data_IF_700357046360
#
_entry.id   IF_700357046360
#
_cell.length_a   1.000
_cell.length_b   1.000
_cell.length_c   1.000
_cell.angle_alpha   90.00
_cell.angle_beta   90.00
_cell.angle_gamma   90.00
#
_symmetry.space_group_name_H-M   'P 1'
#
loop_
_entity.id
_entity.type
_entity.pdbx_description
1 polymer ?
#
# COMPACT_ATOMS: atom_id res chain seq x y z
N UNK A 1 -15.61 13.86 8.43
CA UNK A 1 -14.65 12.96 7.93
C UNK A 1 -15.08 12.18 7.34
N UNK A 2 -14.31 11.96 6.03
CA UNK A 2 -14.82 11.24 4.78
C UNK A 2 -14.73 10.04 5.61
N UNK A 3 -16.41 9.19 4.78
CA UNK A 3 -16.61 7.94 4.79
C UNK A 3 -15.00 7.02 4.93
N UNK A 4 -14.65 7.49 3.18
CA UNK A 4 -13.25 6.41 3.03
C UNK A 4 -12.48 6.51 4.30
N UNK A 5 -11.90 7.87 4.85
CA UNK A 5 -11.10 7.77 6.65
C UNK A 5 -11.54 6.83 7.42
N UNK A 6 -12.53 6.54 7.51
CA UNK A 6 -13.91 5.90 8.87
C UNK A 6 -13.43 4.51 8.37
N UNK A 7 -13.52 4.17 6.89
CA UNK A 7 -13.45 2.91 6.25
C UNK A 7 -12.18 2.57 6.38
N UNK A 8 -11.22 3.15 6.61
CA UNK A 8 -9.65 2.91 6.54
C UNK A 8 -9.52 3.13 7.62
N UNK A 9 -9.78 3.75 8.69
CA UNK A 9 -9.19 3.63 10.35
C UNK A 9 -9.95 1.94 10.82
N UNK A 10 -11.08 1.93 10.70
CA UNK A 10 -11.74 0.96 11.22
C UNK A 10 -11.02 -0.51 10.11
N UNK A 11 -10.38 -1.00 8.78
CA UNK A 11 -9.47 -1.76 8.58
C UNK A 11 -8.03 -1.84 9.61
N UNK A 12 -7.79 -0.61 9.58
CA UNK A 12 -6.00 -0.86 10.71
C UNK A 12 -6.27 -1.43 12.20
N UNK A 13 -7.48 -1.15 12.83
CA UNK A 13 -7.95 -1.96 13.97
C UNK A 13 -8.09 -3.09 13.64
N UNK A 14 -8.59 -3.41 12.77
CA UNK A 14 -9.23 -4.63 12.45
C UNK A 14 -8.09 -5.81 11.97
N UNK A 15 -7.35 -5.43 11.06
CA UNK A 15 -6.28 -5.81 10.71
C UNK A 15 -4.91 -6.06 11.91
N UNK A 16 -4.87 -4.92 12.80
CA UNK A 16 -4.11 -4.63 14.32
C UNK A 16 -5.07 -5.31 15.24
N UNK A 17 -5.99 -6.02 15.58
CA UNK A 17 -6.78 -6.27 16.46
C UNK A 17 -5.90 -6.61 17.67
N UNK A 18 -4.55 -6.95 18.23
CA UNK A 18 -4.27 -7.66 19.11
C UNK A 18 -3.62 -6.60 19.83
N UNK A 19 -4.61 -5.79 20.76
CA UNK A 19 -4.36 -4.64 21.89
C UNK A 19 -3.72 -5.79 22.67
N UNK A 20 -3.50 -6.56 23.32
CA UNK A 20 -2.83 -7.30 24.52
C UNK A 20 -1.63 -7.40 24.22
N UNK A 21 -0.81 -6.77 23.03
CA UNK A 21 0.85 -6.67 23.25
C UNK A 21 1.16 -5.85 24.08
N UNK A 22 1.06 -5.11 24.34
CA UNK A 22 1.67 -4.23 25.60
C UNK A 22 1.67 -5.12 26.80
N UNK A 23 0.71 -5.84 27.35
CA UNK A 23 0.95 -6.37 28.46
C UNK A 23 2.17 -8.35 28.41
N UNK A 24 1.69 -8.76 27.01
CA UNK A 24 2.01 -9.93 26.81
C UNK A 24 3.33 -9.69 26.72
N UNK A 25 3.83 -8.83 25.92
CA UNK A 25 5.08 -8.30 24.84
C UNK A 25 5.58 -9.57 23.83
N UNK A 26 4.46 -10.26 23.35
CA UNK A 26 4.88 -11.28 22.61
C UNK A 26 3.98 -10.70 20.80
N UNK A 27 4.40 -11.49 20.01
CA UNK A 27 3.39 -11.42 18.86
C UNK A 27 2.45 -12.08 18.85
N UNK A 28 1.14 -11.82 18.11
CA UNK A 28 0.16 -12.34 18.16
C UNK A 28 0.54 -13.44 16.97
N UNK A 29 0.15 -14.66 17.67
CA UNK A 29 0.32 -16.19 16.94
C UNK A 29 -0.62 -17.18 16.48
N UNK A 30 -1.74 -16.24 16.78
CA UNK A 30 -3.06 -16.81 16.27
C UNK A 30 -3.35 -17.28 14.66
N UNK A 31 -4.29 -18.21 14.32
CA UNK A 31 -4.81 -18.67 12.89
C UNK A 31 -5.18 -17.32 11.97
N UNK A 32 -5.71 -16.25 12.88
CA UNK A 32 -5.95 -15.22 11.26
C UNK A 32 -4.32 -14.78 10.71
N UNK A 33 -3.22 -15.00 11.64
CA UNK A 33 -1.89 -14.20 10.81
C UNK A 33 -1.77 -15.24 9.82
N UNK A 34 -2.42 -16.32 9.07
CA UNK A 34 -2.49 -17.13 7.91
C UNK A 34 -3.20 -16.33 6.95
N UNK A 35 -4.04 -15.39 7.30
CA UNK A 35 -4.79 -14.33 6.38
C UNK A 35 -3.90 -13.01 5.76
N UNK A 36 -3.75 -12.83 5.06
CA UNK A 36 -3.62 -11.72 3.63
C UNK A 36 -4.20 -10.75 3.94
N UNK A 37 -3.71 -9.42 4.41
CA UNK A 37 -4.23 -8.36 4.36
C UNK A 37 -4.07 -7.62 3.11
N UNK A 38 -4.98 -6.93 2.56
CA UNK A 38 -4.56 -6.49 0.59
C UNK A 38 -3.83 -5.66 0.77
N UNK A 39 -3.30 -4.80 2.39
CA UNK A 39 -2.08 -3.62 2.32
C UNK A 39 -1.22 -4.01 2.94
N UNK A 40 -0.56 -2.77 3.16
CA UNK A 40 1.09 -2.92 3.78
C UNK A 40 0.62 -3.28 5.28
N UNK A 41 0.65 -4.40 5.67
CA UNK A 41 0.99 -4.72 7.80
C UNK A 41 1.60 -5.59 7.96
N UNK A 42 2.55 -5.02 8.33
CA UNK A 42 3.94 -5.95 9.02
C UNK A 42 3.72 -7.01 9.72
N UNK A 43 3.77 -8.15 9.11
CA UNK A 43 3.61 -9.83 9.71
C UNK A 43 4.36 -9.56 10.99
N UNK A 44 5.02 -9.31 11.29
CA UNK A 44 6.28 -8.60 12.72
C UNK A 44 5.78 -7.96 13.71
N UNK A 45 4.60 -6.63 13.67
CA UNK A 45 4.26 -5.86 14.11
C UNK A 45 3.12 -6.67 15.40
N UNK A 46 3.69 -6.25 16.58
CA UNK A 46 2.93 -7.10 17.85
C UNK A 46 1.92 -7.25 17.74
N UNK A 47 0.64 -6.18 17.43
CA UNK A 47 -0.48 -5.42 17.19
C UNK A 47 -1.09 -6.45 15.95
N UNK A 48 -0.79 -6.64 15.38
CA UNK A 48 -0.89 -7.38 13.92
C UNK A 48 -1.72 -8.49 13.70
N UNK A 49 -2.73 -8.71 13.72
CA UNK A 49 -3.42 -10.20 13.38
C UNK A 49 -3.34 -10.69 12.22
N UNK A 50 -3.17 -10.23 10.86
CA UNK A 50 -2.91 -10.44 9.45
C UNK A 50 -1.48 -10.07 8.97
N UNK A 51 -1.37 -11.06 8.02
CA UNK A 51 -0.32 -10.73 7.42
C UNK A 51 0.37 -9.83 6.28
N UNK A 52 1.19 -9.36 6.03
CA UNK A 52 1.17 -8.70 4.57
C UNK A 52 1.41 -9.56 3.43
N UNK A 53 0.57 -9.18 2.42
CA UNK A 53 0.78 -10.15 1.34
C UNK A 53 2.36 -9.94 0.33
N UNK A 54 3.28 -8.62 0.56
CA UNK A 54 4.10 -9.10 0.24
C UNK A 54 5.43 -9.36 0.83
N UNK A 55 5.34 -9.46 2.28
CA UNK A 55 6.15 -10.51 3.10
C UNK A 55 5.36 -11.70 2.59
N UNK A 56 4.80 -12.33 2.41
CA UNK A 56 4.20 -13.56 2.12
C UNK A 56 4.83 -13.99 0.33
N UNK A 57 5.01 -12.99 -0.21
CA UNK A 57 5.65 -13.29 -1.50
C UNK A 57 6.73 -13.48 -1.49
N UNK A 58 7.72 -12.29 -0.71
CA UNK A 58 9.18 -12.21 -0.50
C UNK A 58 9.48 -13.48 0.08
N UNK A 59 8.98 -14.30 1.12
CA UNK A 59 8.88 -15.25 2.05
C UNK A 59 8.72 -16.29 1.08
N UNK A 60 7.93 -16.89 -0.01
CA UNK A 60 7.78 -17.61 -0.76
C UNK A 60 8.89 -17.26 -2.03
N UNK A 61 9.38 -16.32 -2.48
CA UNK A 61 10.60 -16.30 -2.95
C UNK A 61 11.83 -16.82 -2.75
N UNK A 62 11.95 -16.54 -1.11
CA UNK A 62 13.59 -16.58 -0.35
C UNK A 62 13.26 -17.95 -0.58
N UNK A 63 12.50 -18.84 -0.24
CA UNK A 63 12.01 -20.14 -0.09
C UNK A 63 12.20 -20.86 -1.07
N UNK A 64 11.79 -20.23 -2.55
CA UNK A 64 11.53 -21.01 -3.96
C UNK A 64 11.98 -22.25 -4.06
N UNK A 65 13.29 -22.32 -3.94
CA UNK A 65 14.35 -23.57 -3.95
C UNK A 65 14.10 -25.10 -3.61
N UNK A 66 13.71 -24.91 -2.12
CA UNK A 66 13.54 -26.28 -1.16
C UNK A 66 12.22 -26.29 -1.29
N UNK A 67 10.99 -25.30 -1.76
CA UNK A 67 9.52 -25.67 -1.68
C UNK A 67 9.71 -26.34 -2.99
N UNK A 68 10.02 -25.85 -4.17
CA UNK A 68 10.18 -26.68 -5.30
C UNK A 68 10.66 -27.68 -5.17
N UNK A 69 11.45 -28.41 -5.15
CA UNK A 69 11.85 -29.90 -4.41
C UNK A 69 11.19 -30.38 -3.51
N UNK A 70 10.62 -30.03 -2.35
CA UNK A 70 9.33 -30.62 -1.78
C UNK A 70 7.88 -30.40 -2.30
N UNK A 71 7.20 -29.82 -3.42
CA UNK A 71 6.25 -29.97 -4.02
C UNK A 71 5.53 -28.91 -3.39
N UNK A 72 5.62 -28.06 -2.57
CA UNK A 72 5.16 -26.75 -1.36
C UNK A 72 4.70 -25.16 -2.38
N UNK A 73 3.63 -25.58 -2.93
CA UNK A 73 3.84 -24.65 -3.55
C UNK A 73 2.36 -23.57 -2.73
N UNK A 74 1.38 -23.72 -2.02
CA UNK A 74 0.48 -23.43 -1.29
C UNK A 74 0.34 -22.04 -1.32
N UNK A 75 1.19 -21.75 -0.62
CA UNK A 75 1.65 -20.25 0.19
C UNK A 75 1.86 -19.25 -0.88
N UNK A 76 2.45 -19.14 -2.10
CA UNK A 76 2.39 -18.78 -3.12
C UNK A 76 1.36 -18.43 -4.11
N UNK A 77 0.85 -19.45 -4.56
CA UNK A 77 -0.58 -19.78 -5.00
C UNK A 77 -1.56 -18.90 -4.14
N UNK A 78 -1.68 -18.85 -3.26
CA UNK A 78 -2.76 -18.71 -2.57
C UNK A 78 -2.26 -16.92 -2.24
N UNK A 79 -1.21 -16.08 -2.11
CA UNK A 79 -0.92 -15.20 -1.99
C UNK A 79 -1.06 -14.74 -3.55
N UNK A 80 -0.96 -14.94 -4.53
CA UNK A 80 -0.91 -14.96 -6.22
C UNK A 80 -2.24 -14.74 -6.53
N UNK A 81 -3.31 -15.68 -6.27
CA UNK A 81 -4.11 -16.07 -6.18
C UNK A 81 -4.84 -14.86 -5.55
N UNK A 82 -5.08 -14.63 -3.99
CA UNK A 82 -5.71 -13.09 -3.68
C UNK A 82 -5.18 -11.91 -4.07
N UNK A 83 -3.98 -11.44 -4.48
CA UNK A 83 -3.80 -10.62 -4.86
C UNK A 83 -4.42 -9.95 -6.13
N UNK A 84 -4.33 -11.13 -7.54
CA UNK A 84 -4.61 -11.55 -8.52
C UNK A 84 -6.01 -10.97 -8.63
N UNK A 85 -7.03 -12.08 -7.97
CA UNK A 85 -8.34 -11.66 -7.61
C UNK A 85 -8.92 -10.37 -6.85
N UNK A 86 -8.40 -9.59 -5.74
CA UNK A 86 -8.76 -8.13 -5.29
C UNK A 86 -7.95 -7.34 -6.70
N UNK A 87 -6.68 -7.38 -7.50
CA UNK A 87 -6.32 -6.86 -8.48
C UNK A 87 -7.49 -6.42 -9.53
N UNK A 88 -7.57 -7.80 -9.93
CA UNK A 88 -8.97 -7.58 -11.29
C UNK A 88 -10.19 -7.27 -10.65
N UNK A 89 -10.61 -7.03 -9.67
CA UNK A 89 -12.27 -6.80 -9.38
C UNK A 89 -11.86 -5.12 -8.95
N UNK A 90 -10.90 -5.04 -8.26
CA UNK A 90 -10.76 -3.27 -7.88
C UNK A 90 -9.65 -2.54 -8.36
N UNK A 91 -8.54 -3.19 -8.75
CA UNK A 91 -7.20 -2.71 -8.88
C UNK A 91 -6.59 -2.35 -8.14
N UNK A 92 -6.11 -0.73 -7.52
CA UNK A 92 -5.26 -0.46 -6.44
C UNK A 92 -6.33 0.24 -5.41
N UNK A 93 -7.49 0.01 -5.39
CA UNK A 93 -8.31 0.25 -4.55
C UNK A 93 -8.59 0.30 -2.64
N UNK A 94 -7.65 -1.16 -2.37
CA UNK A 94 -7.09 -1.54 -1.42
C UNK A 94 -6.06 -0.49 -0.63
N UNK A 95 -5.16 0.09 -1.30
CA UNK A 95 -4.11 1.41 -1.29
C UNK A 95 -5.18 2.32 -0.64
N UNK A 96 -5.93 2.80 -1.22
CA UNK A 96 -7.06 3.92 -0.67
C UNK A 96 -7.54 3.78 0.29
N UNK A 97 -8.65 2.10 1.12
CA UNK A 97 -9.80 2.03 1.54
C UNK A 97 -8.73 0.83 2.95
N UNK A 98 -7.94 0.37 2.82
CA UNK A 98 -7.49 -0.49 4.03
C UNK A 98 -6.35 -0.66 4.03
N UNK A 99 -5.22 0.33 3.76
CA UNK A 99 -3.91 0.08 3.56
C UNK A 99 -3.81 1.23 5.15
N UNK A 100 -3.27 0.66 6.12
CA UNK A 100 -2.58 1.60 6.72
C UNK A 100 -1.55 2.55 7.00
N UNK A 101 -0.16 2.07 6.45
CA UNK A 101 0.30 2.93 5.86
C UNK A 101 0.66 4.29 4.97
N UNK A 102 -1.14 3.78 3.98
CA UNK A 102 -1.68 4.59 3.26
C UNK A 102 -2.50 6.00 4.34
N UNK A 103 -2.99 5.49 5.19
CA UNK A 103 -3.62 6.39 6.08
C UNK A 103 -2.10 7.47 6.87
N UNK A 104 -1.57 6.94 6.94
CA UNK A 104 -0.09 7.65 8.05
C UNK A 104 -0.27 8.27 7.02
N UNK A 105 0.49 8.33 5.66
CA UNK A 105 1.27 9.25 4.66
C UNK A 105 0.24 10.62 4.82
N UNK A 106 -1.01 10.18 4.30
CA UNK A 106 -2.10 11.45 4.02
C UNK A 106 -2.34 11.91 5.76
N UNK A 107 -1.95 11.53 6.70
CA UNK A 107 -1.88 12.19 7.64
C UNK A 107 -0.95 13.31 8.16
N UNK A 108 0.43 12.50 7.66
CA UNK A 108 1.35 13.43 8.03
C UNK A 108 1.85 14.01 6.84
N UNK A 109 0.94 14.12 5.79
CA UNK A 109 0.76 15.33 4.16
C UNK A 109 0.17 16.25 4.78
N UNK A 110 -1.00 16.29 5.63
CA UNK A 110 -1.26 17.62 6.25
C UNK A 110 -0.45 18.29 7.11
N UNK A 111 0.49 18.29 7.58
CA UNK A 111 1.67 19.11 8.06
C UNK A 111 1.79 20.03 7.27
N UNK A 112 1.58 21.47 7.89
CA UNK A 112 1.95 22.94 6.58
C UNK A 112 3.26 22.88 6.80
N UNK A 113 3.89 22.51 5.11
CA UNK A 113 4.72 22.82 5.02
C UNK A 113 4.77 22.91 2.88
N UNK A 114 5.82 23.54 2.45
CA UNK A 114 6.24 23.69 1.39
C UNK A 114 5.68 22.52 0.21
N UNK A 115 4.99 22.25 -0.37
CA UNK A 115 4.65 20.71 -1.34
C UNK A 115 5.19 20.77 -2.94
N UNK A 116 5.90 19.60 -2.91
CA UNK A 116 6.76 19.57 -4.30
C UNK A 116 6.22 17.96 -4.66
N UNK A 117 6.04 18.37 -5.84
CA UNK A 117 5.10 17.55 -6.91
C UNK A 117 6.18 16.51 -7.27
N UNK A 118 5.96 14.89 -7.37
CA UNK A 118 6.89 14.09 -7.43
C UNK A 118 6.68 13.86 -9.42
N UNK A 119 7.98 14.01 -9.95
CA UNK A 119 8.21 13.93 -11.24
C UNK A 119 7.89 12.76 -11.92
N UNK A 120 6.95 12.21 -13.31
CA UNK A 120 6.85 11.09 -13.53
C UNK A 120 7.60 9.78 -13.55
N UNK A 121 8.89 10.04 -13.78
CA UNK A 121 9.92 8.92 -14.46
C UNK A 121 10.17 8.39 -12.69
N UNK A 122 10.42 9.54 -11.90
CA UNK A 122 10.14 8.46 -10.45
C UNK A 122 9.37 7.38 -10.06
N UNK A 123 8.08 7.70 -10.59
CA UNK A 123 6.97 6.89 -10.49
C UNK A 123 7.52 5.57 -10.89
N UNK A 124 8.29 4.88 -11.50
CA UNK A 124 8.61 3.77 -12.27
C UNK A 124 9.17 3.18 -11.56
N UNK A 125 10.32 3.45 -10.51
CA UNK A 125 11.05 3.39 -9.26
C UNK A 125 10.34 2.21 -8.72
N UNK A 126 9.15 2.12 -8.27
CA UNK A 126 8.20 0.88 -8.37
C UNK A 126 8.66 -0.28 -8.01
N UNK A 127 8.29 -0.50 -9.67
CA UNK A 127 8.39 -1.80 -10.51
C UNK A 127 10.01 -2.31 -10.71
N UNK A 128 11.03 -1.59 -10.35
CA UNK A 128 12.22 -1.64 -10.30
C UNK A 128 12.73 -2.10 -8.64
N UNK A 129 11.76 -1.39 -7.47
CA UNK A 129 11.79 -2.36 -6.17
C UNK A 129 11.39 -3.51 -6.24
N UNK A 130 10.29 -3.31 -7.17
CA UNK A 130 9.17 -5.26 -7.17
C UNK A 130 10.15 -5.79 -7.46
N UNK A 131 10.85 -5.73 -9.18
CA UNK A 131 11.81 -6.88 -9.94
C UNK A 131 12.88 -6.73 -9.28
N UNK A 132 13.85 -6.00 -8.46
CA UNK A 132 15.28 -6.37 -8.13
C UNK A 132 15.12 -6.64 -6.20
N UNK A 133 14.17 -6.05 -5.65
CA UNK A 133 14.04 -6.52 -4.11
C UNK A 133 13.24 -7.61 -3.65
N UNK A 134 12.35 -7.81 -4.49
CA UNK A 134 10.95 -8.70 -4.40
C UNK A 134 11.16 -10.08 -5.44
N UNK A 135 11.63 -10.30 -6.23
CA UNK A 135 11.59 -11.28 -7.09
C UNK A 135 13.04 -11.54 -7.30
N UNK A 136 14.13 -10.81 -7.96
CA UNK A 136 15.78 -11.18 -8.06
C UNK A 136 16.67 -11.36 -6.88
N UNK A 137 16.79 -10.20 -6.07
CA UNK A 137 17.68 -10.88 -5.13
C UNK A 137 17.25 -12.39 -4.39
N UNK A 138 15.82 -11.84 -3.67
CA UNK A 138 15.90 -13.24 -3.10
C UNK A 138 15.78 -14.69 -3.67
N UNK A 139 16.18 -14.90 -4.58
CA UNK A 139 16.35 -15.99 -5.52
C UNK A 139 17.49 -16.06 -6.36
N UNK A 140 18.33 -14.69 -6.27
CA UNK A 140 19.92 -14.75 -6.53
C UNK A 140 20.85 -14.59 -5.44
N UNK A 141 20.39 -14.52 -4.20
CA UNK A 141 21.46 -14.43 -3.16
C UNK A 141 20.48 -15.66 -2.43
N UNK A 142 20.42 -16.73 -2.36
CA UNK A 142 20.22 -18.07 -1.23
C UNK A 142 21.58 -18.42 -1.03
N UNK A 143 21.31 -18.86 0.12
CA UNK A 143 22.42 -19.43 1.05
C UNK A 143 22.73 -20.91 0.60
N UNK A 144 24.24 -21.49 1.07
CA UNK A 144 24.01 -23.02 0.41
C UNK A 144 22.54 -23.94 0.24
N UNK A 145 22.15 -23.97 1.36
CA UNK A 145 20.75 -24.47 1.69
C UNK A 145 19.71 -24.25 0.89
N UNK A 146 20.01 -23.29 -0.03
CA UNK A 146 18.98 -22.41 -0.92
C UNK A 146 17.93 -21.65 -0.20
N UNK A 147 18.21 -21.38 0.78
CA UNK A 147 17.43 -20.45 1.72
C UNK A 147 18.01 -18.47 1.42
N UNK A 148 16.80 -18.00 0.96
CA UNK A 148 17.23 -16.11 0.06
C UNK A 148 16.41 -15.48 1.33
N UNK A 149 16.63 -14.47 0.89
CA UNK A 149 16.54 -13.30 2.25
C UNK A 149 15.99 -12.15 1.96
N UNK A 150 14.41 -12.12 2.68
CA UNK A 150 13.42 -11.44 2.34
C UNK A 150 14.11 -9.67 1.92
N UNK A 151 14.58 -9.55 0.70
CA UNK A 151 15.42 -8.06 1.02
C UNK A 151 15.17 -6.35 1.19
N UNK A 152 13.74 -6.24 0.50
CA UNK A 152 12.66 -5.64 0.58
C UNK A 152 12.41 -5.42 1.90
N UNK A 153 11.87 -6.11 2.54
CA UNK A 153 11.22 -6.32 4.02
C UNK A 153 12.64 -5.95 5.21
N UNK A 154 13.66 -7.05 4.69
CA UNK A 154 14.82 -6.75 5.69
C UNK A 154 15.48 -5.60 5.64
N UNK A 155 15.43 -4.36 4.35
CA UNK A 155 16.57 -3.81 4.15
C UNK A 155 15.72 -2.26 3.58
N UNK A 156 14.35 -2.33 3.51
CA UNK A 156 14.11 -1.23 2.48
C UNK A 156 12.65 -0.71 3.25
N UNK A 157 12.35 -1.31 3.58
CA UNK A 157 10.40 -1.85 4.05
C UNK A 157 10.56 -0.56 5.20
N UNK A 158 10.14 0.68 5.47
CA UNK A 158 9.44 1.94 6.01
C UNK A 158 8.58 1.01 6.84
N UNK A 159 7.24 0.92 6.38
CA UNK A 159 6.37 0.18 7.57
C UNK A 159 6.36 -0.85 8.43
N UNK A 160 7.20 -1.68 8.37
CA UNK A 160 8.10 -2.98 8.97
C UNK A 160 9.04 -2.12 9.95
N UNK A 161 9.94 -1.33 9.57
CA UNK A 161 10.41 -0.44 10.93
C UNK A 161 9.48 0.61 11.67
N UNK A 162 8.80 0.94 11.34
CA UNK A 162 7.33 1.66 11.89
C UNK A 162 6.45 1.05 12.79
N UNK A 163 5.94 0.10 11.99
CA UNK A 163 5.09 -1.21 12.59
C UNK A 163 5.30 -1.88 13.71
N UNK A 164 6.97 -2.67 13.04
CA UNK A 164 7.45 -4.05 14.08
C UNK A 164 8.51 -3.64 14.88
N UNK A 165 9.81 -2.96 14.22
CA UNK A 165 11.13 -2.39 14.11
C UNK A 165 11.24 -1.38 16.13
N UNK A 166 10.71 -0.17 15.21
CA UNK A 166 9.94 0.39 16.96
C UNK A 166 9.14 0.13 18.18
N UNK A 167 7.96 -0.37 17.76
CA UNK A 167 7.27 -1.20 18.78
C UNK A 167 8.13 -2.27 19.29
N UNK A 168 8.87 -3.04 19.07
CA UNK A 168 9.48 -4.07 19.32
C UNK A 168 10.74 -4.11 19.90
N UNK A 169 11.29 -2.61 20.18
CA UNK A 169 12.61 -2.07 20.27
C UNK A 169 12.47 -1.40 21.62
N UNK A 170 11.08 -1.11 21.70
CA UNK A 170 10.38 -0.13 23.19
C UNK A 170 9.55 -1.81 24.03
N UNK A 171 9.27 -2.74 23.36
CA UNK A 171 8.74 -3.87 24.11
C UNK A 171 9.56 -4.60 24.94
N UNK A 172 10.79 -5.10 24.49
CA UNK A 172 11.63 -5.62 24.63
C UNK A 172 13.02 -4.91 24.28
N UNK A 173 13.35 -4.40 25.91
CA UNK A 173 14.91 -3.96 26.04
C UNK A 173 16.09 -4.49 26.00
N UNK A 174 15.81 -5.81 25.76
CA UNK A 174 17.20 -7.16 25.16
C UNK A 174 17.21 -7.43 24.15
N UNK A 175 16.22 -6.54 23.39
CA UNK A 175 16.76 -6.45 21.68
C UNK A 175 17.52 -5.60 21.51
N UNK A 176 17.73 -4.19 22.24
CA UNK A 176 18.53 -3.14 22.48
C UNK A 176 19.89 -3.48 22.16
N UNK A 177 20.51 -4.54 23.54
CA UNK A 177 21.87 -4.86 23.37
C UNK A 177 22.07 -5.70 21.74
N UNK A 178 20.68 -6.34 20.86
CA UNK A 178 21.60 -6.87 19.60
C UNK A 178 21.34 -5.93 18.73
N UNK A 179 21.43 -4.53 18.79
CA UNK A 179 21.36 -3.59 17.68
C UNK A 179 22.59 -3.56 16.98
N UNK A 180 22.32 -3.80 15.62
CA UNK A 180 23.10 -3.55 14.70
C UNK A 180 23.55 -2.61 13.61
N UNK A 181 24.46 -2.36 12.69
CA UNK A 181 24.10 -1.38 11.71
C UNK A 181 23.02 -1.21 10.95
N UNK A 182 22.46 -2.59 10.34
CA UNK A 182 21.22 -2.47 9.08
C UNK A 182 19.89 -1.67 10.24
N UNK A 183 19.50 -1.74 12.07
CA UNK A 183 18.45 -1.47 12.62
C UNK A 183 18.92 -0.14 12.49
N UNK A 184 20.31 0.86 12.24
CA UNK A 184 20.07 2.57 11.95
C UNK A 184 19.73 2.47 10.89
N UNK A 185 20.19 2.00 9.75
CA UNK A 185 20.11 2.44 8.26
C UNK A 185 18.59 2.03 8.19
N UNK A 186 17.42 1.42 8.16
CA UNK A 186 16.19 1.49 8.19
C UNK A 186 15.64 2.54 9.24
N UNK A 187 16.21 3.10 10.36
CA UNK A 187 15.82 4.14 10.81
C UNK A 187 15.75 5.49 9.93
N UNK A 188 17.00 5.78 9.36
CA UNK A 188 17.35 6.83 8.77
C UNK A 188 16.47 6.41 7.44
N UNK A 189 16.23 5.40 6.72
CA UNK A 189 15.52 5.41 5.63
C UNK A 189 13.80 5.86 6.29
N UNK A 190 13.62 5.61 7.12
CA UNK A 190 11.76 5.78 7.81
C UNK A 190 12.01 7.07 8.05
N UNK A 191 12.87 7.92 8.67
CA UNK A 191 13.18 9.46 8.83
C UNK A 191 12.88 10.10 7.52
N UNK A 192 13.66 9.19 6.72
CA UNK A 192 13.99 10.20 5.22
C UNK A 192 12.72 9.98 4.47
N UNK A 193 12.27 8.57 4.48
CA UNK A 193 10.46 8.74 4.07
C UNK A 193 9.55 9.58 4.77
N UNK A 194 9.44 9.50 6.15
CA UNK A 194 8.47 10.40 7.15
C UNK A 194 8.85 12.36 6.35
N UNK A 195 9.81 12.45 6.58
CA UNK A 195 10.53 13.89 5.73
C UNK A 195 9.75 13.83 4.28
N UNK A 196 9.55 12.90 3.23
CA UNK A 196 9.45 13.01 2.16
C UNK A 196 7.81 12.84 2.19
N UNK A 197 6.92 12.50 3.36
CA UNK A 197 5.26 12.45 3.49
C UNK A 197 5.11 13.92 3.72
N UNK A 198 5.86 14.27 4.61
CA UNK A 198 5.53 16.03 5.24
C UNK A 198 5.66 16.82 3.56
N UNK A 199 6.49 16.63 2.63
CA UNK A 199 6.48 17.76 1.42
C UNK A 199 6.11 17.06 0.32
N UNK A 200 5.59 15.67 0.00
CA UNK A 200 4.83 15.54 -1.59
C UNK A 200 3.67 14.17 -0.85
N UNK A 201 2.89 14.07 -2.31
CA UNK A 201 1.48 13.75 -1.72
C UNK A 201 2.02 11.68 -1.81
N UNK A 202 1.31 11.24 -0.81
CA UNK A 202 1.85 9.49 -0.80
C UNK A 202 3.17 8.88 -1.40
N UNK A 203 4.59 10.14 -1.29
CA UNK A 203 5.78 9.12 -2.01
C UNK A 203 5.95 8.01 -1.78
N UNK A 204 6.20 7.12 -0.57
CA UNK A 204 6.22 5.79 -0.64
C UNK A 204 5.23 5.15 -1.93
N UNK A 205 3.99 5.11 -1.29
CA UNK A 205 3.42 4.44 -2.25
C UNK A 205 3.25 4.78 -3.82
N UNK A 206 3.91 6.27 -4.79
CA UNK A 206 4.47 5.65 -5.94
C UNK A 206 5.44 5.69 -6.26
N UNK A 207 6.69 5.71 -5.48
CA UNK A 207 8.16 5.54 -5.95
C UNK A 207 8.70 4.26 -5.64
N UNK A 208 7.97 3.59 -4.52
CA UNK A 208 9.07 2.26 -3.97
C UNK A 208 8.26 1.35 -3.28
N UNK A 209 6.95 1.57 -3.40
CA UNK A 209 5.96 0.43 -2.68
C UNK A 209 5.85 -0.79 -3.52
N UNK A 210 6.00 -1.53 -3.51
CA UNK A 210 6.18 -3.09 -4.27
C UNK A 210 4.86 -3.23 -5.06
N UNK A 211 4.38 -3.51 -3.58
CA UNK A 211 2.95 -3.68 -3.30
C UNK A 211 1.67 -2.88 -4.57
N UNK A 212 2.14 -1.45 -4.31
CA UNK A 212 1.95 -0.46 -5.39
C UNK A 212 1.73 -0.58 -6.54
N UNK A 213 3.04 -1.51 -6.85
CA UNK A 213 3.36 -1.75 -8.65
C UNK A 213 2.02 -2.77 -8.97
N UNK A 214 2.38 -4.14 -8.11
CA UNK A 214 1.45 -5.37 -8.76
C UNK A 214 0.41 -4.50 -8.62
N UNK A 215 -0.62 -4.29 -7.87
CA UNK A 215 -1.80 -3.36 -8.27
C UNK A 215 -2.46 -2.45 -9.53
N UNK A 216 -0.73 -1.85 -9.61
CA UNK A 216 -1.23 -0.78 -11.05
C UNK A 216 -1.10 -2.11 -12.20
N UNK A 217 -0.69 -2.33 -12.00
CA UNK A 217 -0.76 -3.66 -13.14
C UNK A 217 -2.11 -3.86 -13.55
N UNK A 218 -2.96 -4.05 -12.57
CA UNK A 218 -4.51 -4.40 -12.86
C UNK A 218 -5.65 -3.02 -13.26
N UNK A 219 -4.75 -1.80 -12.58
CA UNK A 219 -6.19 -0.53 -12.76
C UNK A 219 -6.41 -0.30 -14.36
N UNK A 220 -5.83 -0.88 -15.32
CA UNK A 220 -6.47 -0.65 -16.55
C UNK A 220 -7.46 -1.91 -17.08
N UNK A 221 -7.33 -3.19 -16.02
CA UNK A 221 -8.56 -4.40 -16.75
C UNK A 221 -9.14 -4.44 -15.73
N UNK A 222 -9.19 -4.21 -14.47
CA UNK A 222 -10.25 -4.43 -13.57
C UNK A 222 -10.95 -4.06 -14.03
N UNK A 223 -12.45 -4.75 -13.20
CA UNK A 223 -13.68 -4.63 -13.34
C UNK A 223 -14.49 -3.33 -12.99
N UNK A 224 -14.14 -3.21 -11.72
CA UNK A 224 -14.37 -1.59 -11.19
C UNK A 224 -13.30 -0.60 -12.26
N UNK A 225 -14.20 0.39 -12.74
CA UNK A 225 -13.08 1.59 -13.66
C UNK A 225 -13.78 2.92 -13.49
N UNK A 226 -12.94 3.97 -13.51
CA UNK A 226 -13.89 5.22 -13.31
C UNK A 226 -13.74 5.69 -14.85
N UNK A 227 -14.75 6.25 -15.14
CA UNK A 227 -14.79 6.92 -16.56
C UNK A 227 -14.97 8.37 -16.15
N UNK A 228 -14.56 8.86 -17.72
CA UNK A 228 -14.32 10.42 -17.49
C UNK A 228 -15.15 10.62 -18.81
N UNK A 229 -15.50 11.60 -19.01
CA UNK A 229 -16.92 12.48 -20.32
C UNK A 229 -15.69 13.99 -20.36
N UNK A 230 -15.18 13.81 -21.67
CA UNK A 230 -14.48 15.20 -22.15
C UNK A 230 -15.26 16.12 -22.11
N UNK A 231 -16.74 16.24 -22.41
CA UNK A 231 -17.84 17.13 -22.98
C UNK A 231 -17.96 18.12 -21.75
N UNK A 232 -18.49 17.26 -20.49
CA UNK A 232 -18.45 18.07 -19.26
C UNK A 232 -17.29 18.36 -18.28
N UNK A 233 -16.33 18.54 -19.12
CA UNK A 233 -14.97 18.72 -18.32
C UNK A 233 -14.97 20.09 -18.52
N UNK A 234 -14.52 21.08 -17.67
CA UNK A 234 -14.38 22.40 -17.58
C UNK A 234 -12.92 22.69 -17.90
N UNK A 235 -12.25 21.41 -17.56
CA UNK A 235 -10.46 21.50 -17.62
C UNK A 235 -10.59 22.40 -16.03
N UNK A 236 -10.72 22.90 -14.90
CA UNK A 236 -11.11 23.69 -13.77
C UNK A 236 -9.62 22.62 -12.92
N UNK A 237 -9.34 21.49 -12.95
CA UNK A 237 -8.16 21.12 -12.68
C UNK A 237 -8.61 20.60 -10.93
N UNK A 238 -9.88 20.66 -10.64
CA UNK A 238 -10.04 20.52 -9.09
C UNK A 238 -9.81 18.89 -8.85
N UNK A 239 -10.07 18.21 -9.99
CA UNK A 239 -9.88 16.71 -9.38
C UNK A 239 -7.98 16.86 -9.35
N UNK A 240 -7.73 17.11 -9.85
CA UNK A 240 -5.93 17.34 -9.49
C UNK A 240 -5.55 17.75 -8.24
N UNK A 241 -5.95 18.45 -7.70
CA UNK A 241 -5.53 19.69 -6.93
C UNK A 241 -6.48 18.50 -5.53
N UNK A 242 -7.68 17.68 -5.55
CA UNK A 242 -7.90 16.85 -4.71
C UNK A 242 -7.46 15.57 -4.68
N UNK A 243 -6.97 15.33 -5.32
CA UNK A 243 -6.06 14.04 -5.52
C UNK A 243 -5.20 13.91 -4.61
N UNK A 244 -4.88 12.80 -3.91
CA UNK A 244 -3.93 11.98 -2.90
C UNK A 244 -2.83 11.80 -3.43
N UNK A 245 -2.95 11.31 -4.60
CA UNK A 245 -2.03 10.77 -5.98
C UNK A 245 -1.72 11.70 -6.35
N UNK A 246 -1.90 12.96 -6.88
CA UNK A 246 -1.61 13.89 -7.48
C UNK A 246 -1.56 12.95 -9.13
N UNK A 247 -2.66 12.40 -9.47
CA UNK A 247 -3.39 11.85 -10.78
C UNK A 247 -4.04 13.08 -11.57
N UNK A 248 -3.35 13.47 -12.60
CA UNK A 248 -4.05 14.27 -13.64
C UNK A 248 -5.24 13.36 -14.25
N UNK A 249 -6.49 13.13 -14.04
CA UNK A 249 -7.85 12.21 -14.23
C UNK A 249 -7.81 12.79 -15.59
N UNK A 250 -8.08 13.82 -16.04
CA UNK A 250 -8.64 14.91 -16.78
C UNK A 250 -7.36 13.62 -18.37
N UNK A 251 -6.10 13.41 -17.99
CA UNK A 251 -5.50 13.09 -18.93
C UNK A 251 -5.36 11.70 -19.53
N UNK A 252 -6.07 10.62 -18.87
CA UNK A 252 -6.70 9.56 -19.07
C UNK A 252 -7.28 9.10 -17.40
N UNK A 253 -8.69 8.14 -17.82
CA UNK A 253 -8.98 7.40 -16.55
C UNK A 253 -7.70 6.26 -16.13
N UNK A 254 -8.27 5.57 -15.28
CA UNK A 254 -7.75 4.29 -14.89
C UNK A 254 -6.26 4.11 -14.52
N UNK A 255 -4.99 5.32 -14.17
CA UNK A 255 -4.35 5.82 -14.59
C UNK A 255 -2.91 4.50 -13.39
N UNK A 256 -2.14 4.03 -13.94
CA UNK A 256 -0.97 3.08 -12.91
C UNK A 256 -1.45 3.75 -11.57
N UNK A 257 -1.18 4.84 -11.16
CA UNK A 257 -1.32 5.82 -9.80
C UNK A 257 -2.18 6.05 -8.85
N UNK A 258 -3.59 5.73 -9.86
CA UNK A 258 -4.80 5.83 -9.14
C UNK A 258 -5.29 4.78 -8.45
N UNK A 259 -5.53 5.34 -7.26
CA UNK A 259 -5.80 4.63 -5.93
C UNK A 259 -7.57 4.30 -5.99
N UNK A 260 -7.92 4.49 -7.00
CA UNK A 260 -9.91 4.72 -6.83
C UNK A 260 -10.43 4.94 -5.32
N UNK A 261 -9.63 6.34 -5.00
CA UNK A 261 -10.33 6.36 -3.63
C UNK A 261 -11.79 7.51 -3.43
N UNK A 262 -12.14 7.62 -4.78
CA UNK A 262 -13.42 8.52 -5.08
C UNK A 262 -13.12 10.04 -4.73
N UNK A 263 -12.43 10.67 -4.60
CA UNK A 263 -12.56 12.02 -3.89
C UNK A 263 -12.66 12.78 -5.24
N UNK A 264 -12.33 12.56 -6.17
CA UNK A 264 -12.06 13.25 -7.08
C UNK A 264 -13.73 13.06 -7.97
N UNK A 265 -14.45 12.56 -7.51
CA UNK A 265 -15.84 11.73 -8.26
C UNK A 265 -17.12 12.35 -7.23
N UNK A 266 -16.60 12.39 -5.35
CA UNK A 266 -17.13 12.79 -4.86
C UNK A 266 -17.26 14.48 -4.28
N UNK A 267 -16.42 14.90 -4.06
CA UNK A 267 -15.57 16.16 -3.58
C UNK A 267 -15.24 17.03 -4.80
N UNK A 268 -14.56 16.79 -5.84
CA UNK A 268 -13.50 17.40 -6.38
C UNK A 268 -14.90 17.94 -7.62
N UNK A 269 -14.72 16.96 -8.45
CA UNK A 269 -15.90 17.09 -10.03
C UNK A 269 -17.29 18.09 -9.73
N UNK A 270 -17.39 19.21 -9.69
CA UNK A 270 -18.48 20.06 -9.71
C UNK A 270 -19.26 19.69 -10.77
N UNK A 271 -19.01 19.58 -11.98
CA UNK A 271 -19.13 19.00 -13.12
C UNK A 271 -19.71 17.74 -13.60
N UNK A 272 -20.22 16.67 -12.40
CA UNK A 272 -20.23 15.22 -13.35
C UNK A 272 -19.23 14.41 -14.33
N UNK A 273 -18.35 15.13 -14.59
CA UNK A 273 -17.68 14.58 -15.79
C UNK A 273 -16.56 13.26 -14.88
N UNK A 274 -17.10 13.43 -14.10
CA UNK A 274 -15.90 11.79 -13.59
C UNK A 274 -17.18 10.69 -13.15
N UNK A 275 -17.65 9.64 -13.09
CA UNK A 275 -18.29 8.59 -12.92
C UNK A 275 -17.78 6.99 -13.11
N UNK A 276 -18.66 6.30 -12.51
CA UNK A 276 -17.97 4.62 -12.25
C UNK A 276 -18.46 3.47 -13.38
N UNK A 277 -18.16 2.66 -13.42
CA UNK A 277 -18.41 1.36 -14.40
C UNK A 277 -17.89 0.39 -13.47
N UNK A 278 -18.93 -0.70 -12.81
CA UNK A 278 -18.87 -1.85 -12.63
C UNK A 278 -19.48 -2.98 -13.69
N UNK A 279 -19.48 -4.65 -13.34
CA UNK A 279 -19.75 -4.77 -13.92
C UNK A 279 -21.08 -5.72 -14.44
N UNK A 280 -21.40 -5.17 -16.03
CA UNK A 280 -23.01 -4.91 -16.36
C UNK A 280 -23.56 -3.42 -16.72
N UNK A 281 -22.79 -2.87 -15.84
CA UNK A 281 -23.41 -1.34 -15.90
C UNK A 281 -22.79 -0.14 -16.44
N UNK A 282 -23.54 0.34 -17.37
CA UNK A 282 -23.72 1.74 -17.80
C UNK A 282 -23.17 2.89 -17.19
N UNK A 283 -22.55 3.62 -17.47
CA UNK A 283 -22.22 4.66 -16.55
C UNK A 283 -23.66 5.10 -15.57
N UNK A 284 -23.46 5.02 -14.27
CA UNK A 284 -24.41 5.84 -13.22
C UNK A 284 -23.35 7.31 -12.73
N UNK A 285 -24.51 8.41 -13.22
CA UNK A 285 -23.95 9.35 -12.37
C UNK A 285 -24.39 9.78 -11.12
N UNK A 286 -23.00 9.80 -10.27
CA UNK A 286 -23.26 10.05 -9.11
C UNK A 286 -24.49 11.47 -8.78
N UNK A 287 -25.36 11.28 -7.87
CA UNK A 287 -25.76 12.51 -7.39
C UNK A 287 -25.13 13.40 -7.12
N UNK A 288 -24.98 14.75 -7.25
CA UNK A 288 -23.82 15.74 -6.45
C UNK A 288 -24.89 15.99 -5.65
N UNK A 289 -24.40 15.90 -4.26
CA UNK A 289 -24.50 16.19 -3.10
C UNK A 289 -23.90 18.14 -3.57
N UNK A 290 -24.79 18.69 -3.87
CA UNK A 290 -24.12 20.28 -3.65
C UNK A 290 -24.17 20.25 -2.23
N UNK A 291 -23.71 19.96 -1.53
CA UNK A 291 -23.42 21.06 -0.34
C UNK A 291 -23.85 22.47 -0.65
N UNK A 292 -24.87 23.16 -0.23
CA UNK A 292 -25.09 24.20 -0.48
C UNK A 292 -24.55 25.36 0.00
N UNK A 293 -23.65 26.04 0.02
CA UNK A 293 -22.48 26.71 0.78
C UNK A 293 -23.62 28.09 1.58
N UNK A 294 -23.65 28.06 2.88
CA UNK A 294 -23.53 29.52 4.25
C UNK A 294 -22.04 29.93 4.24
#
# INVERSE_FOLDING_TARGET
MDLRRWIQTLAVFLTNASWQFPFTRNLYKGNLKAVCAPGLNCYSCPAATSACPLGAIQTFMATARPNFEAGRFHLGLYVIGMLGLIGSLVGRMPCAWLCPFGLIQELIHKIPSPKFEIPRFLTYFKYMFLALFVVILPLAAADEFGYGVTWFCQYVCPAGTLEAGLPMMLLKPKLQEVIGGLFYSKVIILIGVLVWMVVSRRPFCRVACPLGAIYSFFNRYSVFRLTYDPEKCTHCQSCYHGCPMGVKFYEGPNQKDCIRCLKCLQQSCKFGAISYEGAGQRTIPVPLKIKSGS
#
